data_IF_655999227976
#
_entry.id   IF_655999227976
#
_cell.length_a   1.000
_cell.length_b   1.000
_cell.length_c   1.000
_cell.angle_alpha   90.00
_cell.angle_beta   90.00
_cell.angle_gamma   90.00
#
_symmetry.space_group_name_H-M   'P 1'
#
loop_
_entity.id
_entity.type
_entity.pdbx_description
1 polymer ?
#
# COMPACT_ATOMS: atom_id res chain seq x y z
N UNK A 1 -24.12 -49.04 -18.09
CA UNK A 1 -22.46 -49.25 -17.44
C UNK A 1 -22.04 -47.82 -17.73
N UNK A 2 -21.74 -47.00 -16.29
CA UNK A 2 -21.34 -45.54 -16.46
C UNK A 2 -19.88 -45.38 -16.97
N UNK A 3 -19.57 -44.94 -18.53
CA UNK A 3 -18.33 -44.99 -18.98
C UNK A 3 -17.76 -43.35 -18.63
N UNK A 4 -16.58 -43.61 -17.71
CA UNK A 4 -15.86 -42.13 -16.84
C UNK A 4 -15.32 -41.79 -18.83
N UNK A 5 -15.40 -40.23 -18.92
CA UNK A 5 -14.49 -39.81 -19.80
C UNK A 5 -13.70 -39.51 -19.55
N UNK A 6 -12.68 -41.01 -19.05
CA UNK A 6 -11.18 -40.96 -18.50
C UNK A 6 -10.17 -41.90 -19.63
N UNK A 7 -9.08 -40.96 -19.85
CA UNK A 7 -8.22 -41.81 -20.82
C UNK A 7 -7.67 -43.16 -19.85
N UNK A 8 -6.75 -44.21 -20.87
CA UNK A 8 -7.00 -45.47 -20.10
C UNK A 8 -5.33 -45.54 -19.14
N UNK A 9 -4.72 -44.43 -19.26
CA UNK A 9 -3.83 -43.74 -18.49
C UNK A 9 -4.64 -43.49 -16.98
N UNK A 10 -5.28 -42.64 -17.13
CA UNK A 10 -5.47 -41.69 -16.18
C UNK A 10 -6.51 -43.05 -15.36
N UNK A 11 -7.08 -44.79 -15.78
CA UNK A 11 -7.97 -45.04 -15.34
C UNK A 11 -6.41 -46.08 -14.77
N UNK A 12 -5.71 -46.53 -14.74
CA UNK A 12 -4.87 -47.66 -14.67
C UNK A 12 -3.82 -46.84 -13.61
N UNK A 13 -3.83 -45.42 -13.46
CA UNK A 13 -2.98 -44.77 -12.15
C UNK A 13 -4.02 -44.29 -11.13
N UNK A 14 -5.35 -44.56 -10.97
CA UNK A 14 -6.36 -44.92 -9.96
C UNK A 14 -6.42 -46.34 -9.30
N UNK A 15 -6.17 -47.04 -10.57
CA UNK A 15 -6.05 -48.26 -10.23
C UNK A 15 -4.67 -49.03 -9.80
N UNK A 16 -3.83 -48.62 -9.90
CA UNK A 16 -2.67 -48.89 -9.11
C UNK A 16 -2.70 -48.34 -7.84
N UNK A 17 -3.30 -46.91 -7.21
CA UNK A 17 -3.27 -46.30 -6.56
C UNK A 17 -4.52 -46.71 -5.32
N UNK A 18 -5.19 -47.68 -5.74
CA UNK A 18 -6.33 -48.10 -4.83
C UNK A 18 -6.55 -48.68 -3.48
N UNK A 19 -5.41 -49.26 -2.90
CA UNK A 19 -5.12 -49.61 -1.98
C UNK A 19 -5.05 -48.05 -0.61
N UNK A 20 -4.39 -46.94 -1.12
CA UNK A 20 -4.39 -45.61 -0.55
C UNK A 20 -5.75 -44.79 -0.90
N UNK A 21 -6.49 -44.59 -0.29
CA UNK A 21 -7.19 -43.96 -0.76
C UNK A 21 -7.19 -42.43 -0.16
N UNK A 22 -5.94 -42.07 0.54
CA UNK A 22 -5.62 -40.78 0.82
C UNK A 22 -5.24 -40.15 -0.55
N UNK A 23 -4.36 -40.96 -1.38
CA UNK A 23 -3.75 -40.27 -2.34
C UNK A 23 -4.63 -40.28 -3.36
N UNK A 24 -5.79 -41.12 -3.49
CA UNK A 24 -6.95 -40.70 -4.74
C UNK A 24 -7.42 -39.81 -4.35
N UNK A 25 -7.75 -38.63 -3.01
CA UNK A 25 -8.19 -37.35 -2.89
C UNK A 25 -7.05 -36.36 -2.35
N UNK A 26 -5.84 -36.94 -1.99
CA UNK A 26 -5.26 -35.64 -2.50
C UNK A 26 -5.29 -34.90 -3.14
N UNK A 27 -4.80 -33.19 -3.07
CA UNK A 27 -4.96 -32.46 -4.01
C UNK A 27 -3.56 -32.37 -4.38
N UNK A 28 -3.20 -32.19 -5.86
CA UNK A 28 -1.77 -32.20 -6.47
C UNK A 28 -1.52 -30.66 -7.04
N UNK A 29 -0.95 -30.41 -5.53
CA UNK A 29 -0.32 -28.92 -5.56
C UNK A 29 0.54 -28.49 -7.38
N UNK A 30 -0.16 -27.77 -8.13
CA UNK A 30 0.58 -27.16 -9.47
C UNK A 30 1.84 -26.45 -8.69
N UNK A 31 2.58 -26.63 -9.18
CA UNK A 31 4.17 -25.96 -8.84
C UNK A 31 4.22 -24.42 -9.35
N UNK A 32 4.13 -23.79 -8.34
CA UNK A 32 3.93 -22.66 -8.39
C UNK A 32 5.23 -22.32 -9.89
N UNK A 33 4.52 -21.47 -11.02
CA UNK A 33 5.56 -21.15 -11.82
C UNK A 33 6.76 -20.08 -11.33
N UNK A 34 7.97 -19.92 -10.84
CA UNK A 34 8.95 -18.98 -10.78
C UNK A 34 8.59 -17.39 -11.21
N UNK A 35 8.65 -16.28 -10.28
CA UNK A 35 8.08 -15.25 -10.15
C UNK A 35 9.22 -14.29 -11.27
N UNK A 36 9.07 -13.80 -12.38
CA UNK A 36 10.08 -12.99 -12.71
C UNK A 36 11.11 -12.29 -12.16
N UNK A 37 10.63 -11.53 -11.17
CA UNK A 37 11.00 -10.62 -9.92
C UNK A 37 11.09 -11.29 -8.25
N UNK A 38 12.17 -10.63 -7.79
CA UNK A 38 11.76 -11.27 -6.04
C UNK A 38 11.10 -9.81 -5.47
N UNK A 39 10.20 -10.20 -4.55
CA UNK A 39 10.19 -8.70 -3.55
C UNK A 39 11.27 -7.58 -3.56
N UNK A 40 12.45 -8.13 -3.24
CA UNK A 40 13.44 -7.34 -2.85
C UNK A 40 13.85 -6.60 -3.97
N UNK A 41 13.93 -7.02 -4.96
CA UNK A 41 14.50 -5.90 -6.05
C UNK A 41 13.24 -5.61 -6.19
N UNK A 42 11.66 -5.47 -6.49
CA UNK A 42 10.67 -4.96 -7.13
C UNK A 42 10.89 -3.61 -5.70
N UNK A 43 11.32 -4.14 -4.17
CA UNK A 43 11.64 -2.72 -3.61
C UNK A 43 12.42 -2.06 -3.92
N UNK A 44 13.41 -2.37 -4.46
CA UNK A 44 15.20 -1.60 -4.70
C UNK A 44 14.63 -0.23 -5.78
N UNK A 45 13.69 -1.49 -7.07
CA UNK A 45 13.62 -0.43 -8.39
C UNK A 45 12.32 0.57 -8.09
N UNK A 46 11.01 0.45 -7.02
CA UNK A 46 10.88 1.12 -6.65
C UNK A 46 11.19 2.57 -5.79
N UNK A 47 12.28 2.01 -4.66
CA UNK A 47 12.97 3.26 -4.06
C UNK A 47 14.09 4.11 -4.95
N UNK A 48 14.52 3.66 -5.92
CA UNK A 48 14.97 4.58 -7.03
C UNK A 48 14.29 5.44 -7.67
N UNK A 49 13.14 5.52 -8.00
CA UNK A 49 12.10 6.14 -8.64
C UNK A 49 11.51 7.35 -8.28
N UNK A 50 12.09 8.31 -8.47
CA UNK A 50 11.81 9.66 -8.24
C UNK A 50 9.92 9.81 -7.62
N UNK A 51 9.76 11.00 -6.07
CA UNK A 51 8.55 10.99 -5.64
C UNK A 51 7.52 11.05 -6.76
N UNK A 52 7.70 11.93 -7.75
CA UNK A 52 6.72 12.07 -8.83
C UNK A 52 6.05 11.15 -9.60
N UNK A 53 6.91 10.12 -10.04
CA UNK A 53 6.77 9.37 -10.53
C UNK A 53 5.97 7.82 -9.66
N UNK A 54 6.03 7.96 -8.46
CA UNK A 54 5.66 7.28 -7.56
C UNK A 54 4.11 7.34 -7.35
N UNK A 55 3.33 8.46 -8.36
CA UNK A 55 2.44 8.72 -7.52
C UNK A 55 0.78 7.72 -8.24
N UNK A 56 1.31 7.15 -9.64
CA UNK A 56 0.48 6.82 -10.33
C UNK A 56 0.71 5.29 -10.23
N UNK A 57 0.21 4.27 -10.22
CA UNK A 57 0.56 2.73 -10.82
C UNK A 57 1.03 2.87 -12.54
N UNK A 58 0.85 3.42 -13.38
CA UNK A 58 0.82 3.51 -14.74
C UNK A 58 2.26 4.65 -15.12
N UNK A 59 2.69 5.58 -14.07
CA UNK A 59 3.91 5.97 -13.91
C UNK A 59 4.84 5.44 -13.40
N UNK A 60 4.53 4.77 -12.16
CA UNK A 60 5.60 3.60 -11.73
C UNK A 60 5.49 2.50 -12.39
N UNK A 61 5.08 1.68 -13.20
CA UNK A 61 4.85 0.99 -14.05
C UNK A 61 6.00 0.97 -15.26
N UNK A 62 6.08 2.43 -15.46
CA UNK A 62 6.66 3.19 -16.46
C UNK A 62 8.55 3.11 -16.11
N UNK A 63 8.60 3.69 -15.03
CA UNK A 63 9.77 4.06 -14.48
C UNK A 63 10.19 2.70 -13.87
N UNK A 64 9.36 1.45 -13.67
CA UNK A 64 10.26 0.69 -12.83
C UNK A 64 10.55 -0.53 -13.87
N UNK A 65 9.59 -0.48 -14.94
CA UNK A 65 9.75 -1.93 -15.95
C UNK A 65 8.92 -2.90 -15.42
N UNK A 66 7.81 -2.39 -14.54
CA UNK A 66 7.06 -4.09 -13.62
C UNK A 66 5.97 -3.68 -14.22
N UNK A 67 5.32 -4.62 -14.57
CA UNK A 67 3.39 -4.71 -15.04
C UNK A 67 3.25 -4.05 -13.90
N UNK A 68 1.94 -2.92 -14.46
CA UNK A 68 1.09 -2.71 -13.79
C UNK A 68 0.32 -3.75 -12.86
N UNK A 69 -0.18 -4.40 -13.20
CA UNK A 69 -0.96 -5.74 -12.65
C UNK A 69 0.15 -6.13 -11.72
N UNK A 70 1.01 -6.62 -11.30
CA UNK A 70 2.16 -7.05 -10.53
C UNK A 70 2.47 -6.11 -9.33
N UNK A 71 2.32 -4.62 -9.58
CA UNK A 71 2.30 -3.63 -9.25
C UNK A 71 1.17 -3.77 -7.80
N UNK A 72 -0.14 -3.48 -8.53
CA UNK A 72 -1.47 -3.37 -7.90
C UNK A 72 -1.37 -4.71 -7.23
N UNK A 73 -1.06 -5.98 -7.75
CA UNK A 73 -1.44 -7.15 -6.32
C UNK A 73 -0.52 -7.25 -5.31
N UNK A 74 0.59 -6.66 -5.57
CA UNK A 74 1.47 -6.23 -4.21
C UNK A 74 1.00 -4.84 -3.32
N UNK A 75 -0.09 -4.22 -4.01
CA UNK A 75 -0.59 -2.85 -3.07
C UNK A 75 -1.88 -3.62 -2.58
N UNK A 76 -2.66 -4.31 -3.28
CA UNK A 76 -3.67 -4.93 -3.00
C UNK A 76 -3.14 -6.49 -1.42
N UNK A 77 -2.13 -6.62 -1.59
CA UNK A 77 -1.66 -7.33 -0.73
C UNK A 77 -1.34 -6.58 0.92
N UNK A 78 -1.06 -5.19 0.39
CA UNK A 78 -0.47 -4.70 1.59
C UNK A 78 0.93 -4.84 1.74
N UNK A 79 1.81 -5.22 0.99
CA UNK A 79 3.02 -5.80 0.64
C UNK A 79 3.73 -4.09 0.41
N UNK A 80 3.03 -3.69 -0.70
CA UNK A 80 3.53 -2.33 -1.31
C UNK A 80 2.69 -1.19 -0.83
N UNK A 81 2.93 -0.07 -0.09
CA UNK A 81 2.18 0.86 0.51
C UNK A 81 2.14 1.57 -0.18
N UNK A 82 1.17 3.08 -0.08
CA UNK A 82 1.44 4.41 -0.51
C UNK A 82 1.22 5.17 0.13
N UNK A 83 2.36 5.78 0.40
CA UNK A 83 2.82 6.96 1.08
C UNK A 83 1.95 7.85 0.47
N UNK A 84 1.36 8.67 2.01
CA UNK A 84 0.39 10.39 1.26
C UNK A 84 1.30 11.08 2.46
N UNK A 85 1.89 11.93 1.85
CA UNK A 85 2.54 13.15 2.12
C UNK A 85 1.84 13.79 2.83
N UNK A 86 1.51 14.76 3.60
CA UNK A 86 0.35 15.91 3.66
C UNK A 86 1.60 16.73 3.23
N UNK A 87 1.81 17.77 2.49
CA UNK A 87 2.68 18.57 2.31
C UNK A 87 2.27 19.88 2.58
N UNK A 88 2.55 20.33 3.66
CA UNK A 88 2.26 21.77 4.03
C UNK A 88 2.27 22.95 2.89
N UNK A 89 1.42 23.72 2.69
CA UNK A 89 1.49 24.72 1.19
C UNK A 89 2.97 25.45 2.04
N UNK A 90 3.02 25.86 0.89
CA UNK A 90 4.88 26.54 0.32
C UNK A 90 4.24 27.96 0.95
N UNK A 91 5.03 28.13 2.20
CA UNK A 91 5.05 29.93 2.81
C UNK A 91 6.36 30.60 1.93
N UNK A 92 5.49 31.47 1.43
CA UNK A 92 6.32 32.45 0.21
C UNK A 92 7.02 33.05 1.53
N UNK A 93 8.20 33.93 1.17
CA UNK A 93 8.81 34.64 2.39
C UNK A 93 8.04 36.01 2.93
N UNK A 94 7.16 36.48 2.31
CA UNK A 94 5.87 37.39 2.95
C UNK A 94 5.19 36.75 4.15
N UNK A 95 4.77 35.63 3.93
CA UNK A 95 4.05 34.61 4.77
C UNK A 95 5.05 34.32 6.20
N UNK A 96 6.54 33.64 5.87
CA UNK A 96 7.24 33.51 7.06
C UNK A 96 7.38 35.24 7.91
N UNK A 97 7.18 36.18 7.28
CA UNK A 97 7.50 37.30 7.94
C UNK A 97 6.30 37.57 8.36
N UNK A 98 5.09 37.86 7.89
CA UNK A 98 4.11 37.95 8.72
C UNK A 98 3.79 36.94 10.00
N UNK A 99 4.25 35.95 9.88
CA UNK A 99 4.19 34.50 10.64
C UNK A 99 5.49 34.91 11.94
N UNK A 100 6.58 35.79 11.67
CA UNK A 100 7.53 35.75 12.61
C UNK A 100 7.00 37.20 13.47
N UNK A 101 6.06 37.89 12.63
CA UNK A 101 5.77 39.38 13.30
C UNK A 101 4.23 39.14 14.09
N UNK A 102 3.82 37.80 14.16
CA UNK A 102 2.53 37.73 14.97
C UNK A 102 3.20 37.02 15.78
N UNK A 103 4.20 35.75 15.83
CA UNK A 103 4.72 35.69 17.22
C UNK A 103 5.53 36.53 17.89
N UNK A 104 6.31 37.50 17.04
CA UNK A 104 7.32 38.24 18.49
C UNK A 104 5.91 39.55 18.85
N UNK A 105 4.59 39.27 18.53
CA UNK A 105 4.03 40.53 18.86
C UNK A 105 2.62 39.23 20.42
N UNK A 106 3.01 38.20 19.96
CA UNK A 106 2.33 37.33 21.01
C UNK A 106 3.43 36.92 22.20
N UNK A 107 4.84 37.09 21.96
CA UNK A 107 5.44 36.69 23.05
C UNK A 107 5.83 37.47 24.47
N UNK A 108 5.13 38.57 24.79
CA UNK A 108 4.57 39.36 25.99
C UNK A 108 4.16 38.47 26.91
N UNK A 109 4.61 38.59 28.26
CA UNK A 109 5.98 38.91 28.73
C UNK A 109 5.84 38.52 30.51
N UNK A 110 6.26 36.93 30.76
CA UNK A 110 6.06 36.70 32.17
C UNK A 110 6.51 35.27 32.10
N UNK A 111 7.46 34.22 32.51
CA UNK A 111 7.58 33.14 32.51
C UNK A 111 6.06 32.56 33.85
N UNK A 112 5.09 32.05 33.16
CA UNK A 112 4.02 31.86 34.42
C UNK A 112 3.02 32.36 33.62
N UNK A 113 2.59 33.29 33.02
CA UNK A 113 1.36 33.75 32.74
C UNK A 113 0.96 33.10 31.36
N UNK A 114 -0.17 32.42 32.05
CA UNK A 114 -1.00 31.44 30.68
C UNK A 114 -1.40 33.00 30.30
N UNK A 115 -2.22 32.85 28.72
CA UNK A 115 -2.89 33.93 28.06
C UNK A 115 -4.62 33.60 28.49
N UNK A 116 -4.67 33.61 29.99
CA UNK A 116 -6.26 33.74 30.17
C UNK A 116 -7.35 34.16 29.28
N UNK A 117 -6.93 35.05 28.83
CA UNK A 117 -8.16 35.90 28.20
C UNK A 117 -8.39 36.20 26.46
N UNK A 118 -7.40 34.91 25.98
CA UNK A 118 -7.49 34.34 24.52
C UNK A 118 -8.09 33.13 24.38
N UNK A 119 -9.55 32.97 24.03
CA UNK A 119 -10.27 31.98 23.04
C UNK A 119 -9.89 31.73 22.20
N UNK A 120 -9.13 31.02 21.40
CA UNK A 120 -9.09 30.06 20.04
C UNK A 120 -10.08 29.67 19.82
N UNK A 121 -10.55 30.26 18.38
CA UNK A 121 -11.76 29.00 17.79
C UNK A 121 -11.60 28.76 16.29
N UNK A 122 -11.35 27.27 16.31
CA UNK A 122 -10.82 26.95 14.68
C UNK A 122 -12.06 26.05 14.63
N UNK A 123 -12.11 26.09 13.35
CA UNK A 123 -13.99 25.13 12.25
C UNK A 123 -12.94 23.94 11.82
N UNK A 124 -13.19 23.21 12.38
CA UNK A 124 -12.76 21.33 12.00
C UNK A 124 -14.43 20.44 11.22
N UNK A 125 -13.55 20.92 10.17
CA UNK A 125 -15.26 19.95 9.07
C UNK A 125 -14.67 18.23 9.50
N UNK A 126 -15.91 18.11 10.29
CA UNK A 126 -15.76 16.37 10.62
C UNK A 126 -17.24 15.85 9.35
N UNK A 127 -16.34 14.81 9.20
CA UNK A 127 -16.94 13.98 7.75
C UNK A 127 -17.99 12.56 8.66
N UNK A 128 -18.72 12.44 8.06
CA UNK A 128 -19.80 11.45 9.18
C UNK A 128 -19.57 10.20 8.49
N UNK A 129 -18.64 9.34 7.68
CA UNK A 129 -18.31 8.06 7.15
C UNK A 129 -16.93 7.69 7.89
N UNK A 130 -16.59 8.43 8.92
CA UNK A 130 -15.01 7.86 9.24
C UNK A 130 -14.58 8.37 10.81
N UNK A 131 -15.43 7.93 12.12
CA UNK A 131 -14.70 7.95 13.54
C UNK A 131 -13.79 7.28 13.14
N UNK A 132 -12.47 7.35 13.40
CA UNK A 132 -11.43 7.02 13.93
C UNK A 132 -11.07 7.51 15.67
N UNK A 133 -11.67 6.79 16.57
CA UNK A 133 -11.25 6.58 18.12
C UNK A 133 -9.52 6.19 17.62
#
# INVERSE_FOLDING_TARGET
MATFKLGTSVVWEIWRSRKDAASLVRERPRKSKATKRTKDEIARLVAGVPVIDRQTLRSLANATGVPKTTLWRHLKSGWLRRAVSHVKPTLTEEHKQRRLQYCLMHIRRQLGAFKMDLVHIDEKWFNMSTLQI
#
